data_IF_256607400842
#
_entry.id   IF_256607400842
#
_cell.length_a   1.000
_cell.length_b   1.000
_cell.length_c   1.000
_cell.angle_alpha   90.00
_cell.angle_beta   90.00
_cell.angle_gamma   90.00
#
_symmetry.space_group_name_H-M   'P 1'
#
loop_
_entity.id
_entity.type
_entity.pdbx_description
1 polymer ?
#
# COMPACT_ATOMS: atom_id res chain seq x y z
N UNK A 1 9.70 -14.08 -1.40
CA UNK A 1 8.56 -12.97 -1.89
C UNK A 1 8.11 -12.44 -0.65
N UNK A 2 8.03 -11.05 -0.58
CA UNK A 2 7.97 -10.07 0.74
C UNK A 2 6.43 -10.38 1.28
N UNK A 3 5.91 -10.24 0.17
CA UNK A 3 4.01 -9.94 0.02
C UNK A 3 3.66 -11.31 -0.05
N UNK A 4 3.93 -12.56 0.13
CA UNK A 4 3.60 -13.84 -0.18
C UNK A 4 2.18 -13.97 0.97
N UNK A 5 1.88 -13.44 1.94
CA UNK A 5 0.58 -13.72 2.59
C UNK A 5 0.46 -12.11 3.08
N UNK A 6 -0.53 -11.86 2.50
CA UNK A 6 -0.92 -10.54 3.05
C UNK A 6 -2.77 -10.95 3.44
N UNK A 7 -2.47 -10.52 4.43
CA UNK A 7 -3.97 -10.96 5.13
C UNK A 7 -4.90 -9.68 4.84
N UNK A 8 -5.91 -9.55 4.02
CA UNK A 8 -6.75 -8.45 3.73
C UNK A 8 -8.04 -8.35 4.40
N UNK A 9 -8.19 -7.33 5.02
CA UNK A 9 -9.78 -7.11 5.76
C UNK A 9 -10.70 -5.58 5.14
N UNK A 10 -11.93 -6.35 4.68
CA UNK A 10 -12.51 -5.02 4.38
C UNK A 10 -13.47 -4.55 5.30
N UNK A 11 -12.89 -2.96 5.77
CA UNK A 11 -13.64 -2.72 7.26
C UNK A 11 -14.87 -1.93 6.57
N UNK A 12 -15.64 -1.96 7.16
CA UNK A 12 -17.13 -1.01 6.88
C UNK A 12 -17.40 -0.33 8.17
N UNK A 13 -16.83 1.29 7.46
CA UNK A 13 -16.92 2.35 8.22
C UNK A 13 -18.65 2.81 8.07
N UNK A 14 -19.71 3.20 9.32
CA UNK A 14 -20.52 3.58 8.99
C UNK A 14 -20.15 4.87 9.71
N UNK A 15 -20.54 5.95 9.39
CA UNK A 15 -20.87 7.30 10.12
C UNK A 15 -22.15 7.75 9.72
N UNK A 16 -22.96 8.86 10.94
CA UNK A 16 -24.00 8.39 10.94
C UNK A 16 -25.04 9.19 10.18
N UNK A 17 -23.85 9.69 9.00
CA UNK A 17 -24.68 10.36 7.74
C UNK A 17 -24.09 9.88 6.27
N UNK A 18 -22.75 8.57 6.53
CA UNK A 18 -22.14 8.35 5.37
C UNK A 18 -21.35 6.91 5.69
N UNK A 19 -21.86 5.64 4.51
CA UNK A 19 -20.87 5.13 4.37
C UNK A 19 -19.63 5.25 3.47
N UNK A 20 -18.71 4.32 3.80
CA UNK A 20 -17.29 4.59 3.09
C UNK A 20 -16.69 3.33 3.61
N UNK A 21 -16.05 2.67 2.40
CA UNK A 21 -15.46 1.25 2.30
C UNK A 21 -14.28 1.46 2.51
N UNK A 22 -13.54 0.60 2.87
CA UNK A 22 -11.94 0.93 3.10
C UNK A 22 -11.51 -0.78 3.10
N UNK A 23 -10.48 -0.47 2.42
CA UNK A 23 -9.31 -1.79 2.56
C UNK A 23 -8.31 -1.55 3.81
N UNK A 24 -8.30 -2.95 4.30
CA UNK A 24 -7.22 -2.65 4.88
C UNK A 24 -6.24 -4.34 4.96
N UNK A 25 -4.95 -4.36 4.39
CA UNK A 25 -4.17 -5.45 4.25
C UNK A 25 -2.62 -5.67 4.99
N UNK A 26 -2.98 -6.26 5.91
CA UNK A 26 -1.45 -6.79 6.69
C UNK A 26 -0.45 -7.12 6.25
N UNK A 27 0.49 -6.35 6.18
CA UNK A 27 2.10 -7.04 5.91
C UNK A 27 2.65 -8.02 6.67
N UNK A 28 3.07 -9.11 5.83
CA UNK A 28 3.88 -10.05 7.00
C UNK A 28 5.40 -9.31 7.38
N UNK A 29 5.87 -8.57 6.47
CA UNK A 29 6.74 -7.98 6.76
C UNK A 29 7.20 -6.16 7.01
N UNK A 30 8.02 -6.04 7.75
CA UNK A 30 8.27 -4.53 8.19
C UNK A 30 9.01 -4.30 7.00
N UNK A 31 8.84 -3.00 6.54
CA UNK A 31 9.36 -2.55 5.11
C UNK A 31 9.94 -1.07 5.63
N UNK A 32 9.70 -0.94 6.50
CA UNK A 32 9.65 0.87 7.45
C UNK A 32 10.73 1.59 7.14
N UNK A 33 11.91 0.68 7.03
CA UNK A 33 13.54 1.32 6.93
C UNK A 33 13.68 1.69 5.71
N UNK A 34 13.16 0.90 4.35
CA UNK A 34 13.20 1.05 3.13
C UNK A 34 11.93 1.97 2.33
N UNK A 35 10.63 2.42 3.56
CA UNK A 35 10.02 3.43 2.99
C UNK A 35 10.01 4.67 2.00
N UNK A 36 10.98 5.39 2.51
CA UNK A 36 11.75 6.55 1.31
C UNK A 36 12.49 5.66 0.12
N UNK A 37 13.14 4.88 0.32
CA UNK A 37 13.69 4.54 -0.79
C UNK A 37 12.82 3.90 -2.09
N UNK A 38 11.74 2.90 -1.11
CA UNK A 38 10.78 2.60 -1.94
C UNK A 38 10.34 3.31 -3.02
N UNK A 39 9.47 4.56 -2.03
CA UNK A 39 8.71 5.76 -2.89
C UNK A 39 9.80 6.12 -4.14
N UNK A 40 11.03 6.82 -3.47
CA UNK A 40 11.94 6.98 -5.07
C UNK A 40 11.71 6.18 -6.52
N UNK A 41 10.88 4.93 -6.37
CA UNK A 41 10.79 3.74 -7.19
C UNK A 41 9.89 4.13 -7.52
N UNK A 42 8.74 4.24 -6.83
CA UNK A 42 7.22 3.77 -7.53
C UNK A 42 7.26 4.92 -8.13
N UNK A 43 6.46 5.35 -9.57
CA UNK A 43 5.89 6.54 -10.15
C UNK A 43 4.33 6.52 -9.40
N UNK A 44 4.27 8.13 -9.25
CA UNK A 44 3.11 9.00 -8.61
C UNK A 44 2.94 8.05 -6.78
N UNK A 45 3.97 7.61 -6.48
CA UNK A 45 4.37 7.42 -5.03
C UNK A 45 5.12 9.09 -4.50
N UNK A 46 4.25 9.19 -2.99
CA UNK A 46 4.92 10.45 -2.38
C UNK A 46 5.38 10.04 -1.29
N UNK A 47 6.67 9.73 -0.41
CA UNK A 47 6.57 9.34 1.09
C UNK A 47 6.21 10.13 2.27
N UNK A 48 5.53 10.17 2.76
CA UNK A 48 4.80 11.37 4.10
C UNK A 48 6.02 10.90 5.27
N UNK A 49 6.44 11.56 5.69
CA UNK A 49 7.40 11.44 6.89
C UNK A 49 6.52 11.10 7.76
N UNK A 50 5.78 12.39 8.35
CA UNK A 50 4.96 12.39 9.13
C UNK A 50 3.70 11.14 9.86
N UNK A 51 3.82 10.53 8.69
CA UNK A 51 2.56 9.71 8.86
C UNK A 51 3.21 8.10 8.29
N UNK A 52 4.64 8.04 8.48
CA UNK A 52 5.67 7.02 8.12
C UNK A 52 5.15 6.57 7.37
N UNK A 53 4.40 6.58 6.10
CA UNK A 53 3.54 6.39 4.70
C UNK A 53 4.10 6.38 3.59
N UNK A 54 3.78 5.57 2.72
CA UNK A 54 3.82 5.88 0.99
C UNK A 54 2.77 5.95 0.59
N UNK A 55 2.32 7.47 -0.02
CA UNK A 55 0.95 7.82 -0.45
C UNK A 55 1.04 7.71 -2.00
N UNK A 56 0.38 6.02 -2.28
CA UNK A 56 0.19 5.98 -3.88
C UNK A 56 -1.33 6.35 -4.72
N UNK A 57 -0.79 7.30 -5.57
CA UNK A 57 -2.36 7.39 -6.63
C UNK A 57 -2.06 6.71 -7.83
N UNK A 58 -3.77 6.45 -8.20
CA UNK A 58 -4.60 5.45 -9.00
C UNK A 58 -5.71 6.21 -9.31
N UNK A 59 -5.57 7.18 -10.62
CA UNK A 59 -6.61 7.63 -10.77
C UNK A 59 -7.03 8.73 -9.87
N UNK A 60 -8.58 8.61 -9.28
CA UNK A 60 -9.36 9.00 -8.25
C UNK A 60 -9.27 8.60 -6.86
N UNK A 61 -8.21 7.15 -6.79
CA UNK A 61 -8.30 6.75 -5.29
C UNK A 61 -6.75 6.48 -4.93
N UNK A 62 -6.85 6.79 -3.32
CA UNK A 62 -5.76 7.35 -2.65
C UNK A 62 -5.00 6.15 -2.11
N UNK A 63 -3.53 5.13 -2.00
CA UNK A 63 -3.67 4.04 -1.05
C UNK A 63 -2.06 4.46 -0.26
N UNK A 64 -2.27 3.75 0.96
CA UNK A 64 -1.58 4.40 1.88
C UNK A 64 -0.66 2.93 2.20
N UNK A 65 0.63 2.78 2.02
CA UNK A 65 1.41 1.75 2.35
C UNK A 65 2.39 2.27 3.79
N UNK A 66 1.99 1.56 4.80
CA UNK A 66 3.15 1.75 6.11
C UNK A 66 3.92 0.45 6.32
N UNK A 67 4.55 0.99 7.46
CA UNK A 67 5.75 -0.29 7.49
C UNK A 67 5.09 -1.42 7.51
N UNK A 68 4.05 -1.90 8.53
CA UNK A 68 3.51 -3.36 8.17
C UNK A 68 1.73 -3.76 7.49
N UNK A 69 1.22 -2.09 6.82
CA UNK A 69 -0.16 -2.52 6.48
C UNK A 69 0.01 -1.62 5.14
N UNK A 70 -1.17 -2.39 4.12
CA UNK A 70 -1.78 -1.41 3.22
C UNK A 70 -3.20 -0.63 3.38
N UNK A 71 -3.63 0.71 3.52
CA UNK A 71 -5.21 1.05 3.96
C UNK A 71 -5.63 1.65 2.38
N UNK A 72 -6.59 1.93 1.90
CA UNK A 72 -7.23 1.94 0.88
C UNK A 72 -8.81 2.41 1.19
N UNK A 73 -8.69 3.95 1.73
CA UNK A 73 -9.88 4.33 2.11
C UNK A 73 -10.79 4.84 0.82
N UNK A 74 -12.02 5.11 0.81
CA UNK A 74 -13.32 5.03 0.29
C UNK A 74 -13.11 4.25 -1.51
N UNK A 75 -13.10 2.95 -1.14
CA UNK A 75 -13.28 2.01 -1.95
C UNK A 75 -14.72 1.94 -2.39
N UNK A 76 -15.29 1.63 -3.69
CA UNK A 76 -17.32 1.94 -4.50
C UNK A 76 -17.38 0.28 -3.72
N UNK A 77 -16.75 -0.57 -4.24
CA UNK A 77 -17.11 -1.74 -3.55
C UNK A 77 -16.33 -3.20 -3.14
N UNK A 78 -16.10 -3.99 -2.81
CA UNK A 78 -15.24 -5.13 -2.59
C UNK A 78 -14.69 -5.34 -3.69
N UNK A 79 -14.85 -5.50 -5.21
CA UNK A 79 -14.08 -6.17 -6.64
C UNK A 79 -13.21 -4.62 -6.45
N UNK A 80 -13.10 -3.25 -6.70
CA UNK A 80 -12.23 -2.45 -6.61
C UNK A 80 -11.31 -2.61 -5.25
N UNK A 81 -11.88 -2.45 -4.49
CA UNK A 81 -10.66 -3.22 -3.04
C UNK A 81 -9.62 -4.12 -3.70
N UNK A 82 -10.21 -5.62 -4.21
CA UNK A 82 -9.64 -6.55 -4.15
C UNK A 82 -8.47 -5.88 -5.53
N UNK A 83 -8.93 -5.06 -6.96
CA UNK A 83 -8.39 -4.96 -7.76
C UNK A 83 -6.95 -3.63 -7.48
N UNK A 84 -7.56 -2.90 -6.35
CA UNK A 84 -6.76 -1.59 -5.72
C UNK A 84 -5.53 -2.57 -5.20
N UNK A 85 -6.19 -3.42 -4.28
CA UNK A 85 -5.02 -4.08 -3.29
C UNK A 85 -3.92 -4.67 -4.26
N UNK A 86 -4.54 -5.70 -5.17
CA UNK A 86 -3.63 -6.78 -6.00
C UNK A 86 -2.91 -5.66 -6.61
N UNK A 87 -2.90 -4.47 -7.40
CA UNK A 87 -2.09 -3.14 -8.07
C UNK A 87 -1.13 -2.87 -6.57
N UNK A 88 -1.43 -2.27 -5.66
CA UNK A 88 -0.69 -1.87 -4.93
C UNK A 88 0.61 -2.67 -4.44
N UNK A 89 -0.26 -4.14 -4.19
CA UNK A 89 1.25 -5.10 -3.87
C UNK A 89 1.80 -5.58 -4.68
N UNK A 90 1.51 -5.06 -6.51
CA UNK A 90 2.32 -5.50 -7.21
C UNK A 90 3.26 -4.30 -7.64
N UNK A 91 2.57 -3.13 -7.50
CA UNK A 91 3.45 -1.92 -7.30
C UNK A 91 4.66 -1.66 -6.02
N UNK A 92 4.45 -2.08 -4.85
CA UNK A 92 5.30 -2.37 -3.68
C UNK A 92 6.35 -3.70 -4.23
N UNK A 93 5.87 -4.64 -4.73
CA UNK A 93 6.90 -5.77 -4.85
C UNK A 93 7.88 -5.49 -5.91
N UNK A 94 7.03 -5.11 -7.01
CA UNK A 94 8.40 -4.56 -8.22
C UNK A 94 9.75 -3.40 -7.75
N UNK A 95 8.76 -2.58 -6.96
CA UNK A 95 9.93 -1.52 -6.06
C UNK A 95 10.90 -2.32 -5.50
N UNK A 96 10.51 -2.84 -4.36
CA UNK A 96 11.06 -3.80 -3.37
C UNK A 96 12.35 -4.47 -4.19
N UNK A 97 11.93 -5.11 -5.11
CA UNK A 97 12.96 -6.29 -5.89
C UNK A 97 13.83 -5.37 -6.58
N UNK A 98 13.32 -4.00 -6.70
CA UNK A 98 14.48 -3.32 -7.45
C UNK A 98 15.65 -2.86 -6.31
N UNK A 99 14.95 -2.42 -5.10
CA UNK A 99 15.73 -2.03 -4.36
C UNK A 99 16.71 -3.42 -3.22
N UNK A 100 16.31 -4.12 -3.44
CA UNK A 100 16.62 -5.11 -2.79
C UNK A 100 17.85 -5.93 -3.82
N UNK A 101 17.37 -5.56 -5.62
CA UNK A 101 18.61 -6.48 -6.51
C UNK A 101 19.89 -4.83 -5.88
N UNK A 102 19.55 -3.65 -5.81
CA UNK A 102 20.64 -2.52 -5.70
C UNK A 102 20.99 -2.70 -4.67
N UNK A 103 21.14 -3.39 -3.78
CA UNK A 103 21.53 -4.01 -2.57
C UNK A 103 22.67 -4.80 -2.17
N UNK A 104 22.12 -5.49 -3.27
CA UNK A 104 23.21 -6.96 -3.56
C UNK A 104 24.38 -7.03 -4.42
N UNK A 105 24.53 -5.54 -5.31
CA UNK A 105 25.56 -5.32 -6.33
C UNK A 105 26.70 -3.82 -5.44
N UNK A 106 26.22 -4.21 -3.68
CA UNK A 106 27.78 -3.07 -3.33
C UNK A 106 28.13 -3.99 -2.38
#
# INVERSE_FOLDING_TARGET
MLLAELKSEIIWETSCCAQWRSVVAELNCDIGENLPQLAGKIANAVYEPVQKAIRLKKGRNTIYVYPGKIYIPYINDEEEGKQLLAWARKVVNDAYSKVESVAREH
#
